data_IF_124904140961
#
_entry.id   IF_124904140961
#
_cell.length_a   1.000
_cell.length_b   1.000
_cell.length_c   1.000
_cell.angle_alpha   90.00
_cell.angle_beta   90.00
_cell.angle_gamma   90.00
#
_symmetry.space_group_name_H-M   'P 1'
#
loop_
_entity.id
_entity.type
_entity.pdbx_description
1 polymer ?
#
# COMPACT_ATOMS: atom_id res chain seq x y z
N UNK A 1 -25.93 26.42 -16.01
CA UNK A 1 -24.68 25.55 -16.34
C UNK A 1 -23.66 25.53 -17.51
N UNK A 2 -22.46 24.97 -17.48
CA UNK A 2 -21.68 25.56 -18.31
C UNK A 2 -21.71 24.68 -19.70
N UNK A 3 -22.58 23.47 -19.74
CA UNK A 3 -22.78 22.37 -20.72
C UNK A 3 -23.46 23.32 -21.99
N UNK A 4 -25.06 23.45 -21.47
CA UNK A 4 -25.65 24.33 -22.31
C UNK A 4 -25.26 25.27 -23.37
N UNK A 5 -24.42 26.48 -22.42
CA UNK A 5 -24.18 27.28 -23.23
C UNK A 5 -22.59 27.01 -24.04
N UNK A 6 -22.03 25.56 -24.44
CA UNK A 6 -21.93 25.28 -25.60
C UNK A 6 -22.00 24.17 -26.13
N UNK A 7 -23.40 24.06 -26.28
CA UNK A 7 -24.06 23.44 -27.33
C UNK A 7 -23.91 21.60 -26.58
N UNK A 8 -23.75 21.36 -25.79
CA UNK A 8 -23.03 19.92 -25.27
C UNK A 8 -23.98 19.20 -24.32
N UNK A 9 -25.34 18.64 -24.64
CA UNK A 9 -26.13 17.66 -23.79
C UNK A 9 -25.72 16.69 -23.25
N UNK A 10 -26.44 17.18 -21.75
CA UNK A 10 -25.84 16.29 -20.81
C UNK A 10 -26.86 15.44 -20.23
N UNK A 11 -26.28 14.22 -20.16
CA UNK A 11 -27.57 13.26 -19.95
C UNK A 11 -26.95 12.64 -18.58
N UNK A 12 -27.46 12.85 -17.60
CA UNK A 12 -27.05 11.95 -15.94
C UNK A 12 -28.55 10.91 -15.55
N UNK A 13 -28.47 9.41 -16.35
CA UNK A 13 -29.33 8.53 -16.90
C UNK A 13 -29.30 8.31 -14.84
N UNK A 14 -28.79 8.00 -14.19
CA UNK A 14 -29.12 7.54 -12.68
C UNK A 14 -29.69 9.05 -11.70
N UNK A 15 -29.41 10.19 -12.23
CA UNK A 15 -30.09 11.35 -11.50
C UNK A 15 -31.12 12.36 -12.43
N UNK A 16 -31.68 11.19 -13.53
CA UNK A 16 -32.94 11.66 -14.07
C UNK A 16 -32.59 12.96 -14.61
N UNK A 17 -31.32 13.33 -15.00
CA UNK A 17 -31.10 14.54 -15.52
C UNK A 17 -30.54 15.06 -17.03
N UNK A 18 -31.66 15.18 -18.07
CA UNK A 18 -31.31 15.85 -19.05
C UNK A 18 -31.53 17.26 -19.54
N UNK A 19 -30.41 17.79 -20.18
CA UNK A 19 -30.47 18.78 -20.45
C UNK A 19 -31.23 19.61 -21.52
N UNK A 20 -32.12 18.67 -22.24
CA UNK A 20 -32.95 18.76 -23.33
C UNK A 20 -34.71 18.97 -22.58
N UNK A 21 -34.83 18.04 -21.55
CA UNK A 21 -36.28 18.31 -20.99
C UNK A 21 -36.21 19.52 -20.11
N UNK A 22 -35.39 20.34 -19.67
CA UNK A 22 -36.15 21.60 -18.57
C UNK A 22 -34.37 21.41 -17.82
N UNK A 23 -34.26 22.75 -17.13
CA UNK A 23 -33.38 23.09 -16.02
C UNK A 23 -33.76 22.07 -14.77
N UNK A 24 -33.11 20.80 -14.30
CA UNK A 24 -33.07 20.65 -13.04
C UNK A 24 -32.48 21.22 -12.48
N UNK A 25 -33.24 22.38 -11.41
CA UNK A 25 -32.45 23.48 -10.67
C UNK A 25 -31.73 22.57 -8.96
N UNK A 26 -32.12 21.27 -9.00
CA UNK A 26 -31.79 20.73 -8.09
C UNK A 26 -30.03 19.80 -8.00
N UNK A 27 -30.01 19.35 -9.45
CA UNK A 27 -28.67 18.87 -10.09
C UNK A 27 -27.45 19.20 -9.23
N UNK A 28 -27.05 20.48 -9.51
CA UNK A 28 -26.01 21.29 -8.52
C UNK A 28 -25.96 21.14 -7.03
N UNK A 29 -27.50 21.11 -6.76
CA UNK A 29 -27.24 20.42 -5.29
C UNK A 29 -26.98 19.16 -4.67
N UNK A 30 -27.95 18.32 -5.45
CA UNK A 30 -27.28 17.00 -5.65
C UNK A 30 -25.78 16.51 -5.84
N UNK A 31 -25.36 16.91 -6.11
CA UNK A 31 -23.57 17.18 -6.44
C UNK A 31 -22.71 17.54 -5.45
N UNK A 32 -23.40 18.60 -5.38
CA UNK A 32 -22.69 19.19 -4.23
C UNK A 32 -22.92 18.10 -2.43
N UNK A 33 -24.13 17.45 -2.25
CA UNK A 33 -24.24 17.02 -1.40
C UNK A 33 -23.30 15.29 -1.71
N UNK A 34 -23.27 15.02 -2.50
CA UNK A 34 -22.32 13.85 -2.77
C UNK A 34 -20.76 14.41 -2.69
N UNK A 35 -20.10 15.25 -3.08
CA UNK A 35 -19.11 16.00 -3.11
C UNK A 35 -18.72 15.86 -1.78
N UNK A 36 -19.61 16.47 -1.01
CA UNK A 36 -19.57 16.60 1.02
C UNK A 36 -19.72 15.43 1.54
N UNK A 37 -20.40 14.19 0.84
CA UNK A 37 -20.73 13.28 1.98
C UNK A 37 -19.29 12.16 1.68
N UNK A 38 -19.03 12.08 0.33
CA UNK A 38 -17.26 11.63 -0.39
C UNK A 38 -16.76 12.38 0.94
N UNK A 39 -16.08 13.45 0.73
CA UNK A 39 -15.33 14.35 1.88
C UNK A 39 -15.36 14.21 2.98
N UNK A 40 -16.54 13.72 3.89
CA UNK A 40 -16.67 13.84 5.08
C UNK A 40 -16.28 12.20 5.83
N UNK A 41 -16.49 11.76 4.83
CA UNK A 41 -16.54 10.01 5.09
C UNK A 41 -15.08 9.62 4.81
N UNK A 42 -14.63 10.60 4.10
CA UNK A 42 -12.99 10.67 3.58
C UNK A 42 -12.01 11.07 4.75
N UNK A 43 -12.41 11.87 5.32
CA UNK A 43 -12.06 12.78 7.06
C UNK A 43 -11.79 11.58 7.56
N UNK A 44 -13.13 11.03 7.97
CA UNK A 44 -13.30 9.84 8.72
C UNK A 44 -12.94 8.68 8.85
N UNK A 45 -12.01 8.39 7.88
CA UNK A 45 -11.26 7.42 7.65
C UNK A 45 -9.75 7.49 7.54
N UNK A 46 -9.60 8.93 6.89
CA UNK A 46 -8.40 9.37 7.88
C UNK A 46 -8.04 9.68 8.80
N UNK A 47 -9.09 9.96 9.69
CA UNK A 47 -8.63 10.05 11.06
C UNK A 47 -8.92 8.71 12.24
N UNK A 48 -9.61 8.12 11.30
CA UNK A 48 -9.00 6.28 11.71
C UNK A 48 -7.74 5.85 11.39
N UNK A 49 -7.34 5.92 10.38
CA UNK A 49 -5.58 5.55 10.26
C UNK A 49 -4.69 6.47 10.54
N UNK A 50 -5.54 7.80 11.27
CA UNK A 50 -4.19 8.64 12.13
C UNK A 50 -3.89 7.99 12.86
N UNK A 51 -5.47 7.89 13.96
CA UNK A 51 -5.44 7.24 15.09
C UNK A 51 -5.22 5.96 15.27
N UNK A 52 -5.19 4.73 14.46
CA UNK A 52 -4.10 3.56 14.55
C UNK A 52 -2.66 3.92 14.17
N UNK A 53 -2.76 5.14 13.72
CA UNK A 53 -1.32 4.88 13.34
C UNK A 53 -0.18 6.02 14.25
N UNK A 54 -0.98 6.76 15.03
CA UNK A 54 -0.71 7.29 16.80
C UNK A 54 -0.48 6.30 17.58
N UNK A 55 -0.87 4.80 17.64
CA UNK A 55 -1.35 4.02 18.78
C UNK A 55 0.34 3.27 19.18
N UNK A 56 1.12 3.97 18.38
CA UNK A 56 2.09 2.52 18.67
C UNK A 56 2.41 1.58 18.03
N UNK A 57 1.23 0.97 17.56
CA UNK A 57 1.22 -0.34 16.89
C UNK A 57 1.52 0.00 15.28
N UNK A 58 1.86 -1.00 15.00
CA UNK A 58 1.92 -1.40 13.72
C UNK A 58 0.45 -1.57 13.24
N UNK A 59 0.06 -0.62 11.61
CA UNK A 59 -1.08 -0.61 11.02
C UNK A 59 -0.82 -1.69 10.29
N UNK A 60 0.06 -2.32 9.76
CA UNK A 60 0.08 -3.21 8.89
C UNK A 60 -0.13 -4.80 9.43
N UNK A 61 -1.21 -5.00 8.81
CA UNK A 61 -1.40 -6.79 9.40
C UNK A 61 -0.85 -8.00 9.11
N UNK A 62 1.10 -7.45 8.94
CA UNK A 62 1.46 -8.67 8.28
C UNK A 62 2.98 -7.69 8.60
N UNK A 63 3.89 -8.83 9.15
CA UNK A 63 5.45 -8.26 9.45
C UNK A 63 5.96 -7.80 7.96
N UNK A 64 7.14 -6.88 7.91
CA UNK A 64 7.88 -6.84 6.92
C UNK A 64 8.60 -8.18 6.79
N UNK A 65 9.88 -8.46 5.61
CA UNK A 65 10.61 -9.67 5.71
C UNK A 65 11.75 -8.92 6.86
N UNK A 66 12.33 -9.52 7.28
CA UNK A 66 13.08 -9.15 8.24
C UNK A 66 12.42 -9.14 9.72
N UNK A 67 11.04 -9.11 10.40
CA UNK A 67 9.94 -9.04 11.41
C UNK A 67 9.28 -10.18 11.07
N UNK A 68 8.82 -10.41 12.52
CA UNK A 68 7.74 -11.44 13.12
C UNK A 68 6.44 -10.47 13.82
N UNK A 69 5.78 -10.84 13.52
CA UNK A 69 4.32 -10.50 14.53
C UNK A 69 4.23 -11.71 15.47
N UNK A 70 4.73 -10.80 16.98
CA UNK A 70 3.91 -11.56 18.02
C UNK A 70 2.37 -11.49 18.15
N UNK A 71 2.48 -11.97 19.54
CA UNK A 71 0.85 -12.83 19.76
C UNK A 71 0.25 -10.88 20.08
N UNK A 72 0.86 -10.15 20.95
CA UNK A 72 0.75 -8.72 20.68
C UNK A 72 0.26 -7.77 19.66
N UNK A 73 0.86 -8.35 18.94
CA UNK A 73 0.88 -7.66 17.48
C UNK A 73 2.08 -6.64 17.39
N UNK A 74 3.12 -7.17 18.06
CA UNK A 74 4.15 -6.58 18.21
C UNK A 74 5.76 -6.60 17.23
N UNK A 75 5.85 -6.20 16.25
CA UNK A 75 7.27 -6.42 15.52
C UNK A 75 8.55 -6.77 16.19
N UNK A 76 8.95 -8.23 16.30
CA UNK A 76 10.15 -8.87 16.43
C UNK A 76 10.96 -9.04 15.76
N UNK A 77 12.35 -9.04 15.96
CA UNK A 77 12.99 -9.45 14.74
C UNK A 77 13.15 -10.92 14.27
N UNK A 78 13.48 -10.86 13.17
CA UNK A 78 13.53 -12.91 12.73
C UNK A 78 14.83 -12.87 12.29
N UNK A 79 15.67 -13.56 13.12
CA UNK A 79 17.17 -13.68 12.94
C UNK A 79 17.15 -14.74 12.05
N UNK A 80 16.41 -15.51 10.87
CA UNK A 80 17.46 -15.97 9.86
C UNK A 80 16.98 -14.96 8.71
N UNK A 81 15.97 -13.96 8.80
CA UNK A 81 15.90 -12.53 7.74
C UNK A 81 17.25 -11.41 8.20
N UNK A 82 17.53 -11.77 9.20
CA UNK A 82 18.23 -10.42 9.74
C UNK A 82 19.69 -10.01 8.92
N UNK A 83 20.67 -11.19 8.82
CA UNK A 83 21.81 -11.42 8.20
C UNK A 83 21.65 -10.91 6.93
N UNK A 84 20.36 -11.08 6.07
CA UNK A 84 20.06 -10.47 4.49
C UNK A 84 19.48 -9.24 4.72
N UNK A 85 19.04 -8.57 5.65
CA UNK A 85 19.00 -6.98 5.94
C UNK A 85 19.56 -6.22 6.15
N UNK A 86 20.89 -6.88 7.05
CA UNK A 86 22.10 -6.39 6.88
C UNK A 86 22.57 -6.06 5.97
N UNK A 87 22.86 -7.09 5.14
CA UNK A 87 23.53 -7.13 3.34
C UNK A 87 23.14 -6.59 2.53
N UNK A 88 21.62 -6.03 2.13
CA UNK A 88 20.91 -5.42 1.79
C UNK A 88 21.07 -3.59 2.24
N UNK A 89 21.23 -3.12 3.29
CA UNK A 89 21.43 -2.28 3.76
C UNK A 89 23.04 -1.75 3.43
N UNK A 90 23.83 -2.78 3.76
CA UNK A 90 25.53 -2.64 3.55
C UNK A 90 25.65 -2.39 1.82
N UNK A 91 24.76 -3.34 1.20
CA UNK A 91 24.60 -3.16 -0.72
C UNK A 91 24.09 -1.65 -1.26
N UNK A 92 23.25 -1.16 -0.22
CA UNK A 92 22.93 0.25 -0.66
C UNK A 92 23.43 1.08 -0.34
N UNK A 93 24.22 1.10 0.98
CA UNK A 93 25.68 1.90 1.62
C UNK A 93 26.72 2.14 -0.30
N UNK A 94 27.62 0.76 -0.24
CA UNK A 94 27.69 0.35 -1.43
C UNK A 94 27.27 1.33 -2.90
N UNK A 95 26.07 2.04 -2.94
CA UNK A 95 25.95 2.97 -3.72
C UNK A 95 25.34 1.98 -5.23
N UNK A 96 24.98 0.76 -4.85
CA UNK A 96 24.15 -0.34 -5.84
C UNK A 96 23.08 0.06 -5.79
N UNK A 97 22.48 0.16 -6.99
CA UNK A 97 20.57 0.61 -7.42
C UNK A 97 19.76 -0.71 -6.88
N UNK A 98 18.77 0.22 -7.00
CA UNK A 98 17.52 -1.66 -6.81
C UNK A 98 17.23 -2.49 -7.44
N UNK A 99 17.62 -2.67 -8.78
CA UNK A 99 17.79 -3.23 -9.62
C UNK A 99 18.77 -4.31 -9.38
N UNK A 100 19.98 -3.40 -8.82
CA UNK A 100 20.84 -4.76 -8.82
C UNK A 100 21.53 -4.99 -7.84
N UNK A 101 20.66 -4.44 -6.51
CA UNK A 101 20.36 -5.53 -5.25
C UNK A 101 19.66 -6.57 -5.85
N UNK A 102 18.28 -6.21 -6.16
CA UNK A 102 17.17 -7.53 -6.05
C UNK A 102 18.04 -8.48 -7.18
N UNK A 103 18.74 -8.47 -8.18
CA UNK A 103 19.65 -9.19 -9.06
C UNK A 103 20.09 -9.95 -8.34
N UNK A 104 21.55 -9.72 -7.59
CA UNK A 104 22.53 -9.92 -6.52
C UNK A 104 21.75 -10.36 -5.41
N UNK A 105 20.68 -10.45 -5.09
CA UNK A 105 19.74 -11.19 -3.89
C UNK A 105 18.99 -12.75 -4.48
N UNK A 106 18.93 -12.49 -5.62
CA UNK A 106 18.44 -13.59 -6.64
C UNK A 106 19.39 -14.70 -6.82
N UNK A 107 20.67 -13.67 -7.68
CA UNK A 107 22.03 -14.51 -7.66
C UNK A 107 22.22 -15.51 -6.21
N UNK A 108 22.14 -15.68 -5.45
CA UNK A 108 21.69 -16.04 -3.75
C UNK A 108 21.42 -16.61 -3.55
N UNK A 109 20.41 -16.96 -4.36
CA UNK A 109 18.82 -17.63 -4.14
C UNK A 109 18.21 -17.61 -2.65
N UNK A 110 18.29 -16.19 -2.45
CA UNK A 110 17.61 -15.74 -1.05
C UNK A 110 15.99 -16.19 -1.46
N UNK A 111 15.28 -16.84 -0.88
CA UNK A 111 14.03 -16.64 -0.61
C UNK A 111 13.52 -15.73 -0.44
N UNK A 112 12.24 -15.45 -1.28
CA UNK A 112 11.35 -14.17 -1.06
C UNK A 112 10.38 -14.57 0.00
N UNK A 113 9.84 -13.57 0.58
CA UNK A 113 9.17 -13.09 2.03
C UNK A 113 7.82 -14.36 2.00
N UNK A 114 7.17 -14.61 0.62
CA UNK A 114 5.82 -15.43 0.98
C UNK A 114 6.40 -16.73 0.50
N UNK A 115 7.77 -17.30 -0.11
CA UNK A 115 8.48 -18.49 0.08
C UNK A 115 8.75 -18.90 1.22
N UNK A 116 9.12 -17.64 2.34
CA UNK A 116 9.53 -17.91 3.51
C UNK A 116 8.38 -17.95 4.82
N UNK A 117 7.24 -17.41 4.53
CA UNK A 117 6.17 -17.94 5.20
C UNK A 117 5.69 -19.37 4.38
N UNK A 118 6.05 -19.60 3.46
CA UNK A 118 4.94 -21.03 2.90
C UNK A 118 5.94 -22.16 3.72
N UNK A 119 7.45 -21.71 4.06
CA UNK A 119 8.14 -22.63 4.53
C UNK A 119 7.90 -22.79 6.24
N UNK A 120 7.87 -22.11 6.35
CA UNK A 120 7.23 -21.72 8.02
C UNK A 120 5.91 -22.28 8.24
N UNK A 121 5.02 -21.85 7.91
CA UNK A 121 3.31 -22.04 8.19
C UNK A 121 2.51 -22.96 7.06
N UNK A 122 3.33 -23.44 6.36
CA UNK A 122 1.83 -23.48 4.91
C UNK A 122 1.16 -23.57 3.79
N UNK A 123 1.06 -21.80 4.73
CA UNK A 123 -0.03 -21.03 3.65
C UNK A 123 0.88 -20.39 2.29
N UNK A 124 0.11 -20.82 1.32
CA UNK A 124 0.06 -20.87 0.11
C UNK A 124 -0.54 -19.26 -0.58
N UNK A 125 -1.12 -18.95 0.46
CA UNK A 125 -1.56 -17.03 -0.26
C UNK A 125 -0.87 -15.73 -0.76
N UNK A 126 0.30 -16.48 -0.86
CA UNK A 126 1.59 -15.42 -1.11
C UNK A 126 2.45 -16.11 -1.84
N UNK A 127 2.23 -17.41 -2.09
CA UNK A 127 3.78 -18.68 -2.80
C UNK A 127 2.98 -18.50 -3.66
N UNK A 128 4.40 -17.89 -4.79
CA UNK A 128 4.50 -17.80 -6.48
C UNK A 128 5.21 -19.47 -6.68
N UNK A 129 5.04 -20.65 -7.03
CA UNK A 129 5.81 -21.26 -7.26
C UNK A 129 6.46 -20.88 -9.01
N UNK A 130 7.91 -20.91 -8.92
CA UNK A 130 8.16 -20.82 -10.28
C UNK A 130 8.95 -19.30 -9.74
N UNK A 131 8.86 -18.45 -8.76
CA UNK A 131 9.36 -16.90 -8.68
C UNK A 131 10.03 -17.50 -7.07
N UNK A 132 10.27 -18.37 -6.64
CA UNK A 132 10.83 -18.44 -5.27
C UNK A 132 11.89 -17.57 -4.81
N UNK A 133 12.87 -17.25 -5.11
CA UNK A 133 14.22 -16.24 -5.02
C UNK A 133 13.72 -14.45 -5.77
N UNK A 134 12.86 -14.61 -7.01
CA UNK A 134 12.42 -13.06 -6.91
C UNK A 134 12.97 -12.06 -5.98
N UNK A 135 14.26 -11.40 -5.68
CA UNK A 135 14.29 -10.25 -4.65
C UNK A 135 13.85 -9.31 -4.98
N UNK A 136 13.34 -9.06 -5.80
CA UNK A 136 12.87 -7.91 -6.38
C UNK A 136 11.37 -7.12 -5.17
N UNK A 137 10.47 -8.44 -4.80
CA UNK A 137 9.71 -8.39 -3.74
C UNK A 137 10.08 -7.68 -2.28
N UNK A 138 11.05 -8.50 -2.29
CA UNK A 138 12.11 -8.37 -0.77
C UNK A 138 12.70 -6.32 -0.74
N UNK A 139 13.11 -5.92 -1.57
CA UNK A 139 13.92 -4.94 -1.53
C UNK A 139 12.89 -3.90 -2.04
N UNK A 140 11.43 -4.13 -2.72
CA UNK A 140 10.45 -2.74 -2.53
C UNK A 140 9.65 -3.20 -1.10
N UNK A 141 8.93 -3.95 -0.82
CA UNK A 141 9.32 -4.19 0.89
C UNK A 141 9.95 -3.70 1.85
N UNK A 142 10.65 -3.86 2.32
CA UNK A 142 12.35 -3.65 3.02
C UNK A 142 12.15 -2.38 2.97
N UNK A 143 12.41 -2.02 1.70
CA UNK A 143 12.43 -0.23 2.00
C UNK A 143 11.73 0.60 2.02
N UNK A 144 10.19 -0.01 1.48
CA UNK A 144 8.82 1.01 1.68
C UNK A 144 8.78 1.29 2.72
N UNK A 145 8.98 0.16 3.69
CA UNK A 145 8.25 0.26 5.12
C UNK A 145 9.81 0.84 6.25
N UNK A 146 10.61 0.16 5.74
CA UNK A 146 12.31 1.15 6.20
C UNK A 146 12.25 2.87 5.91
N UNK A 147 11.58 3.01 4.92
CA UNK A 147 11.33 4.70 4.67
C UNK A 147 10.14 5.41 5.72
N UNK A 148 8.74 4.37 5.44
CA UNK A 148 7.50 4.35 6.25
C UNK A 148 8.23 4.63 8.14
N UNK A 149 9.03 4.09 8.37
CA UNK A 149 9.45 3.74 9.80
C UNK A 149 10.34 4.77 10.10
N UNK A 150 11.71 4.76 9.19
CA UNK A 150 12.54 6.02 9.36
C UNK A 150 11.91 7.40 9.10
N UNK A 151 10.73 7.82 8.47
CA UNK A 151 10.44 9.16 8.35
C UNK A 151 9.29 9.48 9.66
N UNK A 152 9.65 8.27 10.79
CA UNK A 152 8.70 9.02 12.00
C UNK A 152 9.68 8.70 13.28
N UNK A 153 11.43 8.33 12.90
CA UNK A 153 11.96 8.38 13.56
C UNK A 153 13.20 9.08 14.27
N UNK A 154 13.39 10.65 12.97
CA UNK A 154 13.51 11.88 13.06
C UNK A 154 12.60 12.83 13.12
#
# INVERSE_FOLDING_TARGET
MIFPQKNVRFIAINDGVDSAQGENDFAPLRNIFNEWLVRDTSKKIRAVKRSKGMSGKPVTSKPVYGYLMDEDENFIIDEEAAPVVNQIYSLCLAGNGPTKIARILTEQEIPMSGTLEYRRTGRTRRYHPGYECEAAEIYTYTLRVHWILFSRIA
#
